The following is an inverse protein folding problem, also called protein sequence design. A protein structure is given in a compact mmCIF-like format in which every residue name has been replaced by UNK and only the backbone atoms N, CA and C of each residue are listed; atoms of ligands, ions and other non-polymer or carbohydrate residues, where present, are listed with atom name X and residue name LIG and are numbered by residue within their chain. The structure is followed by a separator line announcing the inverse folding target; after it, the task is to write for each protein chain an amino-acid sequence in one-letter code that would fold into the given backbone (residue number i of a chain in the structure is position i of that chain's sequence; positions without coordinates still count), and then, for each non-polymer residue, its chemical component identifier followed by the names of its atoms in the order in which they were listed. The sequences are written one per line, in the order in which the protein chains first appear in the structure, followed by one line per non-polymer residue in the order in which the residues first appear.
data_IF_457625258213
#
_entry.id   IF_457625258213
#
_cell.length_a   1.000
_cell.length_b   1.000
_cell.length_c   1.000
_cell.angle_alpha   90.00
_cell.angle_beta   90.00
_cell.angle_gamma   90.00
#
_symmetry.space_group_name_H-M   'P 1'
#
loop_
_entity.id
_entity.type
_entity.pdbx_description
1 polymer ?
#
# COMPACT_ATOMS: atom_id res chain seq x y z
N UNK A 1 8.89 0.27 35.68
CA UNK A 1 8.12 0.30 34.66
C UNK A 1 9.28 0.10 33.10
N UNK A 2 10.37 1.12 33.47
CA UNK A 2 11.31 0.59 32.52
C UNK A 2 11.90 -0.54 32.44
N UNK A 3 12.12 -1.37 33.18
CA UNK A 3 13.04 -3.15 33.16
C UNK A 3 11.90 -3.51 32.41
N UNK A 4 10.58 -3.39 32.78
CA UNK A 4 9.26 -4.70 32.26
C UNK A 4 9.27 -4.13 30.55
N UNK A 5 9.85 -2.51 30.16
CA UNK A 5 9.61 -2.32 28.85
C UNK A 5 10.47 -2.78 28.36
N UNK A 6 11.88 -2.66 28.69
CA UNK A 6 12.95 -3.57 28.03
C UNK A 6 12.65 -4.95 27.80
N UNK A 7 12.43 -5.77 28.87
CA UNK A 7 11.86 -6.93 29.14
C UNK A 7 11.38 -7.64 27.94
N UNK A 8 9.95 -6.98 27.31
CA UNK A 8 9.32 -7.14 26.17
C UNK A 8 9.67 -6.88 24.99
N UNK A 9 10.67 -5.78 24.77
CA UNK A 9 11.57 -5.19 23.84
C UNK A 9 12.29 -6.21 23.04
N UNK A 10 13.33 -7.08 24.48
CA UNK A 10 14.59 -8.08 24.03
C UNK A 10 13.64 -9.96 23.77
N UNK A 11 12.69 -9.65 24.60
CA UNK A 11 11.81 -10.46 23.98
C UNK A 11 10.83 -10.86 22.13
N UNK A 12 10.65 -9.56 21.54
CA UNK A 12 10.78 -9.72 20.38
C UNK A 12 11.50 -9.92 19.47
N UNK A 13 12.49 -9.85 20.37
CA UNK A 13 14.02 -10.00 18.81
C UNK A 13 14.10 -11.52 18.57
N UNK A 14 14.19 -12.24 17.61
CA UNK A 14 15.17 -13.70 17.30
C UNK A 14 16.23 -13.21 16.50
N UNK A 15 17.16 -13.90 16.87
CA UNK A 15 18.24 -13.82 16.24
C UNK A 15 18.93 -12.51 16.01
N UNK A 16 19.33 -11.48 14.80
CA UNK A 16 20.54 -10.69 14.90
C UNK A 16 19.40 -9.29 14.45
N UNK A 17 18.42 -9.72 13.28
CA UNK A 17 17.65 -8.60 12.51
C UNK A 17 16.02 -8.86 12.63
N UNK A 18 15.42 -9.84 13.26
CA UNK A 18 14.17 -10.04 13.42
C UNK A 18 13.26 -9.96 14.35
N UNK A 19 12.46 -9.59 14.15
CA UNK A 19 11.55 -9.02 15.53
C UNK A 19 10.08 -9.93 15.45
N UNK A 20 9.91 -10.56 16.26
CA UNK A 20 8.82 -11.36 16.15
C UNK A 20 7.25 -10.41 16.95
N UNK A 21 6.32 -10.14 16.79
CA UNK A 21 5.07 -9.66 17.68
C UNK A 21 4.70 -10.25 18.21
N UNK A 22 4.45 -10.47 19.56
CA UNK A 22 3.79 -11.41 20.75
C UNK A 22 1.97 -11.17 20.41
N UNK A 23 1.73 -10.03 20.02
CA UNK A 23 0.33 -9.80 19.31
C UNK A 23 0.82 -9.27 17.85
N UNK A 24 -0.04 -10.49 17.13
CA UNK A 24 0.54 -10.61 15.58
C UNK A 24 0.10 -9.01 14.89
N UNK A 25 -0.02 -8.41 13.97
CA UNK A 25 -0.37 -7.81 13.00
C UNK A 25 -1.39 -8.48 12.29
N UNK A 26 -2.48 -7.43 12.02
CA UNK A 26 -3.65 -8.66 11.19
C UNK A 26 -4.00 -7.59 9.70
N UNK A 27 -3.80 -8.36 8.59
CA UNK A 27 -4.35 -7.78 7.67
C UNK A 27 -5.98 -7.44 7.56
N UNK A 28 -6.48 -6.34 7.73
CA UNK A 28 -7.86 -5.91 8.20
C UNK A 28 -8.52 -6.44 6.66
N UNK A 29 -7.97 -5.81 5.36
CA UNK A 29 -8.55 -5.54 4.66
C UNK A 29 -7.18 -5.17 3.10
N UNK A 30 -7.41 -5.68 1.80
CA UNK A 30 -6.90 -5.52 0.43
C UNK A 30 -7.65 -5.29 -0.46
N UNK A 31 -7.05 -4.31 -1.09
CA UNK A 31 -7.83 -4.09 -2.60
C UNK A 31 -6.86 -4.46 -4.49
N UNK A 32 -7.43 -4.49 -5.19
CA UNK A 32 -6.48 -4.85 -5.95
C UNK A 32 -7.01 -3.63 -7.54
N UNK A 33 -6.31 -3.12 -8.49
CA UNK A 33 -6.52 -2.50 -9.41
C UNK A 33 -5.81 -2.67 -10.32
N UNK A 34 -6.01 -2.38 -11.64
CA UNK A 34 -5.38 -3.39 -12.68
C UNK A 34 -5.62 -2.56 -13.59
N UNK A 35 -4.87 -2.30 -15.03
CA UNK A 35 -5.34 -2.56 -16.51
C UNK A 35 -6.04 -3.30 -17.14
N UNK A 36 -6.30 -2.88 -18.36
CA UNK A 36 -7.20 -4.28 -19.11
C UNK A 36 -6.06 -5.27 -19.87
N UNK A 37 -4.96 -5.23 -19.54
CA UNK A 37 -3.95 -6.25 -20.00
C UNK A 37 -4.05 -7.58 -18.99
N UNK A 38 -3.94 -6.96 -17.74
CA UNK A 38 -4.23 -8.02 -16.43
C UNK A 38 -5.86 -8.41 -15.95
N UNK A 39 -6.63 -7.43 -16.54
CA UNK A 39 -8.03 -7.89 -16.26
C UNK A 39 -8.55 -8.96 -17.40
N UNK A 40 -7.69 -9.05 -18.81
CA UNK A 40 -8.02 -10.11 -19.56
C UNK A 40 -7.57 -11.02 -19.25
N UNK A 41 -6.67 -10.90 -18.47
CA UNK A 41 -5.83 -12.30 -18.12
C UNK A 41 -6.33 -13.30 -16.79
N UNK A 42 -5.96 -14.32 -16.71
CA UNK A 42 -6.65 -15.68 -15.83
C UNK A 42 -7.15 -15.05 -14.86
N UNK A 43 -6.77 -14.07 -14.41
CA UNK A 43 -6.81 -13.61 -12.89
C UNK A 43 -7.57 -12.59 -13.12
N UNK A 44 -7.85 -12.06 -14.39
CA UNK A 44 -9.07 -10.85 -14.13
C UNK A 44 -10.20 -10.52 -13.65
N UNK A 45 -11.31 -11.78 -13.30
CA UNK A 45 -11.93 -12.02 -12.69
C UNK A 45 -11.68 -11.94 -11.01
N UNK A 46 -10.51 -11.62 -10.73
CA UNK A 46 -10.51 -11.81 -9.41
C UNK A 46 -9.53 -10.55 -8.79
N UNK A 47 -9.38 -9.72 -9.23
CA UNK A 47 -9.10 -8.00 -9.38
C UNK A 47 -10.83 -7.03 -8.91
N UNK A 48 -10.34 -6.40 -7.70
CA UNK A 48 -11.75 -5.84 -7.50
C UNK A 48 -11.94 -4.79 -8.64
N UNK A 49 -10.78 -4.17 -9.41
CA UNK A 49 -11.20 -3.13 -10.11
C UNK A 49 -10.23 -3.19 -11.44
N UNK A 50 -11.00 -3.08 -12.52
CA UNK A 50 -10.07 -3.62 -14.26
C UNK A 50 -10.90 -2.25 -14.77
N UNK A 51 -9.68 -1.50 -15.00
CA UNK A 51 -9.50 -0.36 -16.18
C UNK A 51 -9.62 -0.89 -17.49
N UNK A 52 -10.62 -0.23 -18.43
CA UNK A 52 -10.41 -0.59 -19.99
C UNK A 52 -9.53 0.25 -20.48
N UNK A 53 -9.12 1.30 -19.80
CA UNK A 53 -7.90 2.11 -20.75
C UNK A 53 -6.78 1.99 -19.96
N UNK A 54 -5.55 1.53 -20.17
CA UNK A 54 -4.32 1.34 -19.33
C UNK A 54 -4.14 2.80 -18.52
N UNK A 55 -4.75 3.49 -19.50
CA UNK A 55 -3.80 5.32 -18.68
C UNK A 55 -4.88 5.74 -17.55
N UNK A 56 -6.21 5.30 -17.68
CA UNK A 56 -7.24 5.45 -16.10
C UNK A 56 -7.67 6.90 -16.93
N UNK A 57 -7.76 6.85 -17.76
CA UNK A 57 -8.38 8.31 -18.33
C UNK A 57 -7.44 9.53 -18.32
N UNK A 58 -6.04 9.00 -17.56
CA UNK A 58 -5.31 10.38 -17.28
C UNK A 58 -4.22 10.77 -18.85
N UNK A 59 -3.69 11.68 -18.80
CA UNK A 59 -3.24 12.25 -19.76
C UNK A 59 -1.36 11.43 -19.92
N UNK A 60 -0.85 11.08 -18.69
CA UNK A 60 0.53 10.96 -18.42
C UNK A 60 0.45 9.39 -17.75
N UNK A 61 1.49 8.46 -17.92
CA UNK A 61 1.58 7.54 -17.05
C UNK A 61 1.81 7.44 -15.47
N UNK A 62 2.40 8.58 -15.29
CA UNK A 62 2.53 8.89 -14.08
C UNK A 62 1.61 9.20 -13.20
N UNK A 63 0.37 10.01 -14.22
CA UNK A 63 -0.92 10.25 -13.45
C UNK A 63 -1.61 8.91 -13.63
N UNK A 64 -1.51 8.00 -14.19
CA UNK A 64 -2.27 6.76 -14.41
C UNK A 64 -1.60 6.02 -13.10
N UNK A 65 -0.43 6.40 -12.62
CA UNK A 65 0.24 5.34 -11.55
C UNK A 65 -0.38 5.66 -10.26
N UNK A 66 -0.99 7.24 -10.41
CA UNK A 66 -1.12 7.87 -9.18
C UNK A 66 -2.70 7.64 -9.47
N UNK A 67 -3.35 7.62 -10.26
CA UNK A 67 -4.75 6.75 -10.13
C UNK A 67 -5.13 5.58 -9.73
N UNK A 68 -4.31 4.25 -9.91
CA UNK A 68 -3.99 3.41 -9.51
C UNK A 68 -4.17 3.11 -8.49
N UNK A 69 -2.95 3.74 -7.92
CA UNK A 69 -2.63 4.04 -5.85
C UNK A 69 -3.74 4.08 -5.55
N UNK A 70 -4.52 5.90 -5.86
CA UNK A 70 -5.40 6.39 -4.87
C UNK A 70 -6.78 5.64 -5.03
N UNK A 71 -6.49 4.92 -6.10
CA UNK A 71 -8.46 3.57 -5.94
C UNK A 71 -8.11 2.43 -4.99
N UNK A 72 -7.10 1.98 -5.41
CA UNK A 72 -6.11 1.07 -4.72
C UNK A 72 -6.61 1.42 -3.25
N UNK A 73 -6.56 2.26 -2.63
CA UNK A 73 -6.19 2.71 -1.37
C UNK A 73 -7.93 3.16 -0.95
N UNK A 74 -8.68 3.96 -1.70
CA UNK A 74 -9.78 3.94 -1.47
C UNK A 74 -11.07 2.92 -0.90
N UNK A 75 -10.78 1.85 -2.33
CA UNK A 75 -10.96 0.34 -2.49
C UNK A 75 -10.80 -0.15 -1.02
N UNK A 76 -9.24 -0.20 -0.51
CA UNK A 76 -9.52 -0.98 0.43
C UNK A 76 -10.08 -0.35 1.79
N UNK A 77 -9.55 0.62 2.08
CA UNK A 77 -10.72 1.54 2.64
C UNK A 77 -12.00 1.57 2.80
N UNK A 78 -12.69 1.17 1.81
CA UNK A 78 -14.16 1.11 1.75
C UNK A 78 -14.54 -0.24 2.41
N UNK A 79 -14.09 -1.41 1.60
CA UNK A 79 -14.10 -2.77 2.11
C UNK A 79 -13.59 -2.84 3.48
N UNK A 80 -12.87 -2.20 3.85
CA UNK A 80 -12.61 -2.13 5.64
C UNK A 80 -13.95 -1.58 6.33
N UNK A 81 -14.49 -0.86 5.82
CA UNK A 81 -15.10 0.61 6.40
C UNK A 81 -14.33 1.46 7.49
N UNK A 82 -13.31 1.32 6.99
CA UNK A 82 -12.38 2.60 7.90
C UNK A 82 -12.47 3.83 7.34
N UNK A 83 -12.47 4.69 7.77
CA UNK A 83 -11.79 6.48 7.55
C UNK A 83 -10.39 6.72 7.66
N UNK A 84 -9.90 7.96 6.23
CA UNK A 84 -8.62 7.66 5.96
C UNK A 84 -7.96 8.21 7.21
N UNK A 85 -8.83 8.85 8.42
CA UNK A 85 -8.07 9.88 9.28
C UNK A 85 -8.09 8.39 10.47
N UNK A 86 -8.27 7.67 10.32
CA UNK A 86 -8.43 6.19 11.22
C UNK A 86 -6.56 5.76 10.77
N UNK A 87 -6.36 6.39 9.81
CA UNK A 87 -5.15 5.33 9.56
C UNK A 87 -4.13 6.35 9.87
N UNK A 88 -3.13 5.54 10.98
CA UNK A 88 -1.84 6.52 10.93
C UNK A 88 -0.67 6.65 10.27
N UNK A 89 -0.34 5.93 9.61
CA UNK A 89 0.69 5.85 8.34
C UNK A 89 0.08 4.85 6.97
N UNK A 90 1.08 5.31 5.51
CA UNK A 90 1.20 5.08 4.52
C UNK A 90 2.40 4.58 4.42
N UNK A 91 2.32 3.25 3.64
CA UNK A 91 4.00 3.07 3.26
C UNK A 91 3.34 2.61 1.79
N UNK A 92 4.32 3.38 0.60
CA UNK A 92 4.40 3.15 -0.51
C UNK A 92 5.08 3.78 -1.21
N UNK A 93 4.97 3.13 -2.67
CA UNK A 93 6.42 3.81 -3.52
C UNK A 93 5.53 3.62 -4.96
N UNK A 94 6.57 4.15 -5.79
CA UNK A 94 5.86 3.55 -7.68
C UNK A 94 7.27 3.02 -8.19
N UNK A 95 6.79 3.16 -9.77
CA UNK A 95 8.01 2.21 -10.61
C UNK A 95 8.56 3.60 -11.67
N UNK A 96 7.50 4.30 -11.73
CA UNK A 96 7.69 5.65 -12.49
C UNK A 96 8.56 6.61 -12.37
N UNK A 97 8.36 7.23 -11.14
CA UNK A 97 8.90 8.44 -10.84
C UNK A 97 9.69 8.30 -9.59
N UNK A 98 9.54 7.91 -8.14
CA UNK A 98 10.44 7.68 -7.42
C UNK A 98 9.56 7.97 -6.19
N UNK A 99 8.31 8.25 -6.18
CA UNK A 99 7.46 8.36 -4.88
C UNK A 99 6.77 9.60 -5.78
N UNK A 100 6.46 10.18 -6.96
CA UNK A 100 6.21 11.57 -7.15
C UNK A 100 4.88 10.67 -7.32
N UNK A 101 4.55 9.65 -8.14
CA UNK A 101 3.22 8.86 -8.39
C UNK A 101 2.33 8.50 -7.20
N UNK A 102 3.13 7.90 -6.54
CA UNK A 102 2.58 7.99 -5.01
C UNK A 102 1.84 8.98 -4.13
N UNK A 103 3.09 9.88 -4.11
CA UNK A 103 2.89 11.10 -3.50
C UNK A 103 1.57 12.15 -4.29
N UNK A 104 1.54 12.27 -5.55
CA UNK A 104 0.03 12.69 -5.91
C UNK A 104 -1.18 11.45 -5.72
N UNK A 105 -1.36 10.54 -5.62
CA UNK A 105 -1.88 10.06 -5.55
C UNK A 105 -2.93 9.56 -4.43
N UNK A 106 -2.20 10.02 -3.80
CA UNK A 106 -2.65 9.44 -1.99
C UNK A 106 -2.45 10.61 -1.20
N UNK A 107 -1.97 11.76 -1.97
CA UNK A 107 -2.29 13.25 -1.00
C UNK A 107 -4.07 13.38 -0.58
N UNK A 108 -4.53 13.20 -1.18
CA UNK A 108 -6.34 13.45 -0.65
C UNK A 108 -6.43 12.71 0.41
N UNK A 109 -5.98 11.54 0.41
CA UNK A 109 -6.36 11.23 2.22
C UNK A 109 -6.06 11.70 3.12
N UNK A 110 -4.68 13.04 3.06
CA UNK A 110 -4.17 13.35 4.26
C UNK A 110 -3.80 12.70 4.95
N UNK A 111 -2.90 11.22 4.75
CA UNK A 111 -2.42 10.29 5.69
C UNK A 111 -0.77 10.54 5.96
N UNK A 112 -0.28 10.70 6.74
CA UNK A 112 1.49 10.60 6.61
C UNK A 112 2.07 9.68 6.27
N UNK A 113 2.96 9.81 5.00
CA UNK A 113 3.08 8.89 4.11
C UNK A 113 5.07 9.01 4.23
N UNK A 114 5.31 7.49 4.01
CA UNK A 114 6.61 7.30 4.15
C UNK A 114 6.94 6.49 2.66
N UNK A 115 7.74 7.05 2.03
CA UNK A 115 7.66 7.02 0.15
C UNK A 115 8.88 5.89 0.37
N UNK A 116 8.51 4.51 -0.72
CA UNK A 116 9.58 3.87 -0.81
C UNK A 116 10.31 4.07 -2.14
N UNK A 117 11.08 3.41 -2.20
CA UNK A 117 12.02 3.40 -3.65
C UNK A 117 12.73 1.97 -4.19
N UNK A 118 11.87 1.08 -3.73
CA UNK A 118 12.96 -0.19 -4.30
C UNK A 118 12.14 -0.32 -5.63
N UNK A 119 11.15 0.14 -6.73
CA UNK A 119 10.78 -0.69 -7.89
C UNK A 119 9.89 -1.74 -7.45
N UNK A 120 10.20 -2.54 -7.73
CA UNK A 120 9.46 -3.97 -7.81
C UNK A 120 9.91 -4.23 -6.60
N UNK A 121 10.50 -3.95 -5.86
CA UNK A 121 11.03 -4.21 -4.35
C UNK A 121 9.89 -4.03 -3.43
N UNK A 122 9.34 -2.88 -3.77
CA UNK A 122 8.95 -1.52 -2.81
C UNK A 122 7.28 -3.06 -2.47
N UNK A 123 7.06 -3.92 -2.58
CA UNK A 123 6.27 -4.67 -2.17
C UNK A 123 6.40 -5.67 -1.35
N UNK A 124 7.99 -5.77 -1.30
CA UNK A 124 8.43 -6.97 -0.11
C UNK A 124 9.21 -5.24 1.33
N UNK A 125 9.44 -4.14 0.44
CA UNK A 125 9.48 -3.35 1.89
C UNK A 125 8.41 -2.59 2.69
N UNK A 126 7.55 -2.57 1.69
CA UNK A 126 5.67 -1.77 2.77
C UNK A 126 5.56 -3.06 3.51
#
# INVERSE_FOLDING_TARGET
MEQMEQRKQTEQIRGSQSIVFTDAPYIISAASVVGSKEGEGPLGKFFDMTSQDDQFGEKTWEEAESTMQKEACVLALGKARIKAEEIRYLFGGDLLRQGVATSMGVEALQIPMFGLFGACSTSGEA
#
